data_IF_541849039210
#
_entry.id   IF_541849039210
#
_cell.length_a   1.000
_cell.length_b   1.000
_cell.length_c   1.000
_cell.angle_alpha   90.00
_cell.angle_beta   90.00
_cell.angle_gamma   90.00
#
_symmetry.space_group_name_H-M   'P 1'
#
loop_
_entity.id
_entity.type
_entity.pdbx_description
1 polymer ?
#
# COMPACT_ATOMS: atom_id res chain seq x y z
N UNK A 1 -33.97 11.77 34.67
CA UNK A 1 -32.71 12.70 34.59
C UNK A 1 -31.52 12.51 34.35
N UNK A 2 -31.01 11.18 34.62
CA UNK A 2 -29.60 11.08 34.30
C UNK A 2 -29.72 11.14 32.56
N UNK A 3 -30.50 10.48 31.79
CA UNK A 3 -30.32 10.73 30.78
C UNK A 3 -29.66 11.97 29.92
N UNK A 4 -31.08 12.89 30.44
CA UNK A 4 -30.70 14.42 30.13
C UNK A 4 -29.39 15.09 30.69
N UNK A 5 -28.62 14.54 31.70
CA UNK A 5 -28.07 15.46 32.22
C UNK A 5 -26.45 14.99 31.83
N UNK A 6 -26.05 13.43 31.15
CA UNK A 6 -25.16 13.23 30.59
C UNK A 6 -25.29 13.71 28.68
N UNK A 7 -26.65 13.69 28.20
CA UNK A 7 -26.79 14.20 27.02
C UNK A 7 -26.43 15.66 26.98
N UNK A 8 -26.48 16.51 28.31
CA UNK A 8 -25.54 18.53 28.17
C UNK A 8 -24.13 17.91 28.48
N UNK A 9 -24.00 17.21 29.12
CA UNK A 9 -22.59 17.13 30.07
C UNK A 9 -21.89 15.83 30.59
N UNK A 10 -20.89 15.07 29.51
CA UNK A 10 -20.64 13.62 30.06
C UNK A 10 -19.88 13.62 30.94
N UNK A 11 -19.25 14.85 31.74
CA UNK A 11 -18.80 14.57 33.12
C UNK A 11 -20.19 14.42 34.10
N UNK A 12 -21.32 14.62 33.64
CA UNK A 12 -22.54 14.19 35.15
C UNK A 12 -22.41 12.84 35.41
N UNK A 13 -21.73 11.77 34.59
CA UNK A 13 -21.75 10.15 34.96
C UNK A 13 -20.88 10.00 36.36
N UNK A 14 -20.20 11.19 36.71
CA UNK A 14 -19.71 11.22 38.29
C UNK A 14 -20.55 11.55 39.38
N UNK A 15 -21.81 11.92 39.07
CA UNK A 15 -22.80 11.87 39.83
C UNK A 15 -23.39 10.81 40.48
N UNK A 16 -23.80 9.80 39.13
CA UNK A 16 -24.86 9.02 38.67
C UNK A 16 -24.19 7.50 39.57
N UNK A 17 -24.90 7.35 40.57
CA UNK A 17 -24.60 6.07 41.59
C UNK A 17 -25.32 4.83 40.78
N UNK A 18 -24.95 3.85 41.48
CA UNK A 18 -25.59 2.54 40.66
C UNK A 18 -27.04 2.21 41.04
N UNK A 19 -28.12 2.06 39.92
CA UNK A 19 -27.39 0.80 38.91
C UNK A 19 -26.96 2.08 37.71
N UNK A 20 -27.41 3.03 37.85
CA UNK A 20 -27.21 3.66 36.29
C UNK A 20 -26.33 3.94 35.68
N UNK A 21 -24.86 3.93 36.55
CA UNK A 21 -23.34 4.03 36.07
C UNK A 21 -23.15 2.77 35.72
N UNK A 22 -23.98 1.58 35.40
CA UNK A 22 -23.80 0.08 34.98
C UNK A 22 -24.51 0.48 33.72
N UNK A 23 -25.36 1.35 33.60
CA UNK A 23 -25.99 1.21 31.87
C UNK A 23 -25.51 1.59 31.24
N UNK A 24 -25.42 0.94 30.07
CA UNK A 24 -24.52 0.81 28.94
C UNK A 24 -25.37 2.20 28.11
N UNK A 25 -26.00 2.74 27.43
CA UNK A 25 -26.83 3.53 27.33
C UNK A 25 -26.43 4.83 27.85
N UNK A 26 -26.16 5.36 28.82
CA UNK A 26 -26.34 6.30 29.89
C UNK A 26 -24.33 6.02 29.82
N UNK A 27 -23.70 5.41 29.98
CA UNK A 27 -22.04 5.57 29.95
C UNK A 27 -22.19 6.21 28.53
N UNK A 28 -22.56 4.82 27.31
CA UNK A 28 -22.16 5.04 25.94
C UNK A 28 -22.67 6.65 25.51
N UNK A 29 -23.71 7.26 25.92
CA UNK A 29 -24.00 8.81 25.80
C UNK A 29 -23.13 9.38 26.39
N UNK A 30 -22.93 9.52 27.28
CA UNK A 30 -21.45 10.84 28.39
C UNK A 30 -20.31 10.72 27.60
N UNK A 31 -19.66 8.95 27.10
CA UNK A 31 -18.29 9.47 26.86
C UNK A 31 -18.42 9.61 25.05
N UNK A 32 -19.02 9.33 24.47
CA UNK A 32 -19.60 10.66 23.28
C UNK A 32 -19.55 11.83 23.64
N UNK A 33 -19.96 12.55 24.60
CA UNK A 33 -20.23 13.87 25.03
C UNK A 33 -18.71 14.33 25.48
N UNK A 34 -17.53 13.59 26.53
CA UNK A 34 -16.18 13.21 27.16
C UNK A 34 -16.04 12.24 27.12
N UNK A 35 -14.78 11.66 26.37
CA UNK A 35 -14.05 10.32 26.26
C UNK A 35 -13.64 10.07 28.34
N UNK A 36 -13.33 10.99 28.81
CA UNK A 36 -13.24 10.58 30.29
C UNK A 36 -13.71 10.79 30.91
N UNK A 37 -15.06 10.79 30.72
CA UNK A 37 -16.31 10.40 31.48
C UNK A 37 -16.08 8.55 31.85
N UNK A 38 -15.55 7.76 30.65
CA UNK A 38 -15.13 6.44 31.33
C UNK A 38 -14.78 6.32 32.58
N UNK A 39 -14.42 7.36 33.06
CA UNK A 39 -13.71 7.05 34.41
C UNK A 39 -14.39 6.61 35.42
N UNK A 40 -15.66 6.94 35.33
CA UNK A 40 -17.20 6.91 36.10
C UNK A 40 -17.74 5.58 36.13
N UNK A 41 -17.66 4.70 34.74
CA UNK A 41 -18.28 4.15 34.42
C UNK A 41 -18.51 2.81 35.11
N UNK A 42 -19.24 1.95 35.36
CA UNK A 42 -18.73 0.82 36.05
C UNK A 42 -17.57 -0.32 35.21
N UNK A 43 -16.54 -0.49 36.46
CA UNK A 43 -15.97 -1.67 35.97
C UNK A 43 -16.09 -2.62 35.09
N UNK A 44 -17.56 -3.20 34.72
CA UNK A 44 -18.00 -3.94 33.71
C UNK A 44 -17.99 -3.27 32.34
N UNK A 45 -17.89 -2.05 32.53
CA UNK A 45 -18.17 -1.24 31.07
C UNK A 45 -16.88 -0.75 30.81
N UNK A 46 -16.17 -0.92 31.50
CA UNK A 46 -14.77 -0.32 31.63
C UNK A 46 -14.12 -1.55 30.87
N UNK A 47 -14.58 -2.88 30.69
CA UNK A 47 -14.33 -3.85 29.75
C UNK A 47 -15.22 -4.37 28.57
N UNK A 48 -15.92 -3.35 28.15
CA UNK A 48 -16.68 -3.29 26.95
C UNK A 48 -15.90 -2.53 25.87
N UNK A 49 -15.59 -3.23 25.18
CA UNK A 49 -14.71 -2.73 23.85
C UNK A 49 -15.25 -1.88 22.98
N UNK A 50 -16.91 -1.62 22.97
CA UNK A 50 -17.51 -0.40 22.12
C UNK A 50 -17.41 0.90 22.84
N UNK A 51 -17.32 0.70 23.91
CA UNK A 51 -17.33 1.83 25.11
C UNK A 51 -16.27 2.80 25.38
N UNK A 52 -14.93 1.94 25.34
CA UNK A 52 -13.77 1.77 24.80
C UNK A 52 -13.36 2.55 24.26
N UNK A 53 -13.69 1.64 22.95
CA UNK A 53 -13.68 2.05 22.08
C UNK A 53 -14.32 3.69 21.43
N UNK A 54 -15.30 3.76 21.87
CA UNK A 54 -15.83 5.48 21.79
C UNK A 54 -15.27 6.17 22.95
N UNK A 55 -15.07 6.36 23.85
CA UNK A 55 -14.41 6.59 24.49
C UNK A 55 -13.08 7.60 24.14
N UNK A 56 -12.42 6.83 23.91
CA UNK A 56 -10.97 6.59 23.14
C UNK A 56 -10.68 7.76 21.99
N UNK A 57 -11.66 7.07 21.21
CA UNK A 57 -12.37 7.48 19.93
C UNK A 57 -12.54 9.50 20.54
N UNK A 58 -13.47 9.91 21.25
CA UNK A 58 -13.28 11.09 21.67
C UNK A 58 -12.33 11.93 22.28
N UNK A 59 -11.40 10.97 22.75
CA UNK A 59 -10.50 11.70 23.87
C UNK A 59 -9.65 10.24 23.82
N UNK A 60 -8.09 10.58 23.51
CA UNK A 60 -7.27 9.41 23.62
C UNK A 60 -6.78 9.17 25.53
N UNK A 61 -6.86 10.11 26.28
CA UNK A 61 -6.87 9.79 27.58
C UNK A 61 -7.44 9.40 28.05
N UNK A 62 -8.74 8.72 27.74
CA UNK A 62 -9.58 7.76 28.17
C UNK A 62 -8.95 6.10 28.40
N UNK A 63 -7.96 6.10 27.83
CA UNK A 63 -7.22 5.04 27.78
C UNK A 63 -6.78 4.41 29.43
N UNK A 64 -6.24 5.52 29.62
CA UNK A 64 -5.98 5.31 31.12
C UNK A 64 -7.27 4.66 32.19
N UNK A 65 -8.58 5.03 31.69
CA UNK A 65 -9.46 4.76 32.47
C UNK A 65 -10.26 3.30 31.93
N UNK A 66 -9.57 2.59 30.97
CA UNK A 66 -9.82 0.84 30.56
C UNK A 66 -9.72 0.33 31.50
N UNK A 67 -10.25 -0.79 31.42
CA UNK A 67 -9.28 -1.80 32.23
C UNK A 67 -8.35 -2.68 31.39
N UNK A 68 -7.05 -3.08 31.92
CA UNK A 68 -6.07 -3.67 31.64
C UNK A 68 -6.17 -4.89 30.63
N UNK A 69 -7.43 -5.37 30.64
CA UNK A 69 -8.01 -6.64 30.11
C UNK A 69 -7.77 -6.41 28.61
N UNK A 70 -8.48 -4.74 28.26
CA UNK A 70 -8.11 -4.82 26.57
C UNK A 70 -7.25 -4.04 26.10
N UNK A 71 -6.74 -4.53 25.29
CA UNK A 71 -5.59 -4.38 24.64
C UNK A 71 -6.01 -3.00 23.44
N UNK A 72 -6.39 -1.80 24.45
CA UNK A 72 -6.35 -0.86 24.46
C UNK A 72 -5.24 0.10 23.21
N UNK A 73 -3.91 -0.68 23.26
CA UNK A 73 -2.47 -0.15 22.20
C UNK A 73 -2.80 -0.48 20.91
N UNK A 74 -3.67 -1.61 20.42
CA UNK A 74 -4.23 -2.00 19.24
C UNK A 74 -5.32 -0.45 18.46
N UNK A 75 -5.87 -0.18 19.50
CA UNK A 75 -7.21 1.02 19.35
C UNK A 75 -6.50 2.04 18.68
N UNK A 76 -5.67 2.47 19.59
CA UNK A 76 -5.48 3.87 19.70
C UNK A 76 -3.96 4.22 18.30
N UNK A 77 -3.26 3.09 18.33
CA UNK A 77 -2.72 2.87 16.73
C UNK A 77 -3.42 2.56 15.49
N UNK A 78 -4.80 2.31 15.51
CA UNK A 78 -5.37 2.20 14.34
C UNK A 78 -5.87 4.04 14.13
N UNK A 79 -5.94 4.66 15.24
CA UNK A 79 -6.56 5.71 15.10
C UNK A 79 -5.79 6.87 14.36
N UNK A 80 -4.52 7.04 14.78
CA UNK A 80 -3.49 8.16 14.54
C UNK A 80 -2.67 7.47 13.48
N UNK A 81 -2.86 6.59 12.76
CA UNK A 81 -2.60 5.66 11.57
C UNK A 81 -3.33 6.97 10.19
N UNK A 82 -4.50 6.47 10.62
CA UNK A 82 -5.82 7.30 9.60
C UNK A 82 -5.81 8.60 10.04
N UNK A 83 -5.27 9.25 10.53
CA UNK A 83 -5.40 10.91 10.99
C UNK A 83 -4.34 11.20 9.94
N UNK A 84 -3.12 10.93 10.28
CA UNK A 84 -2.01 11.17 9.07
C UNK A 84 -2.12 10.67 7.60
N UNK A 85 -2.71 9.46 7.79
CA UNK A 85 -2.96 9.14 6.26
C UNK A 85 -3.70 9.87 5.19
N UNK A 86 -4.30 11.28 5.89
CA UNK A 86 -4.83 12.16 4.82
C UNK A 86 -4.25 13.63 4.70
N UNK A 87 -3.01 13.87 5.08
CA UNK A 87 -1.64 14.83 4.83
C UNK A 87 -1.08 13.96 4.26
N UNK A 88 -1.09 14.66 2.86
CA UNK A 88 0.09 13.90 1.77
C UNK A 88 1.19 14.75 2.09
N UNK A 89 2.60 13.79 1.57
CA UNK A 89 3.62 13.80 1.22
C UNK A 89 4.55 14.43 2.08
N UNK A 90 5.53 13.98 3.17
CA UNK A 90 6.67 14.85 3.75
C UNK A 90 6.33 14.38 5.39
N UNK A 91 6.13 13.65 5.98
CA UNK A 91 6.31 13.06 7.36
C UNK A 91 6.19 11.77 7.89
N UNK A 92 7.29 11.30 7.07
CA UNK A 92 8.18 10.00 8.51
C UNK A 92 8.91 10.10 9.05
N UNK A 93 9.30 11.49 9.44
CA UNK A 93 9.86 11.86 10.46
C UNK A 93 9.54 12.55 11.41
N UNK A 94 8.14 12.38 11.77
CA UNK A 94 8.12 13.09 13.02
C UNK A 94 6.50 12.61 13.15
N UNK A 95 6.46 11.14 13.36
CA UNK A 95 4.94 10.85 13.60
C UNK A 95 5.93 10.88 15.45
N UNK A 96 4.70 11.88 15.96
CA UNK A 96 4.74 11.88 16.80
C UNK A 96 4.29 10.44 18.38
N UNK A 97 4.66 9.34 18.27
CA UNK A 97 5.44 8.24 19.00
C UNK A 97 6.32 8.48 20.43
N UNK A 98 7.18 9.77 19.90
CA UNK A 98 8.04 9.94 20.96
C UNK A 98 7.89 10.44 22.36
N UNK A 99 6.37 10.67 22.67
CA UNK A 99 6.30 10.73 24.09
C UNK A 99 5.40 9.51 24.58
N UNK A 100 4.15 8.41 24.09
CA UNK A 100 3.71 7.39 24.86
C UNK A 100 4.05 6.40 25.08
N UNK A 101 5.35 5.84 24.16
CA UNK A 101 6.11 4.15 24.58
C UNK A 101 7.23 4.47 23.86
N UNK A 102 8.53 4.00 24.60
CA UNK A 102 9.48 3.85 24.04
C UNK A 102 9.72 2.67 22.86
N UNK A 103 10.78 3.25 21.91
CA UNK A 103 10.64 2.57 20.52
C UNK A 103 11.01 1.04 20.69
N UNK A 104 11.60 0.70 21.62
CA UNK A 104 11.60 -1.10 22.08
C UNK A 104 10.22 -1.23 22.23
N UNK A 105 9.14 -1.05 22.83
CA UNK A 105 7.81 -1.26 23.04
C UNK A 105 6.74 -1.45 21.39
N UNK A 106 7.20 -0.49 21.06
CA UNK A 106 6.95 -0.19 19.41
C UNK A 106 7.10 -1.49 18.88
N UNK A 107 8.90 -1.81 18.82
CA UNK A 107 9.32 -2.77 18.21
C UNK A 107 8.70 -4.57 18.51
N UNK A 108 8.25 -4.57 20.01
CA UNK A 108 7.89 -5.75 20.49
C UNK A 108 6.14 -5.78 20.23
N UNK A 109 5.60 -4.81 19.89
CA UNK A 109 3.98 -5.21 19.53
C UNK A 109 4.42 -5.78 18.21
N UNK A 110 4.58 -4.87 17.39
CA UNK A 110 5.00 -5.07 15.36
C UNK A 110 5.20 -6.57 15.37
N UNK A 111 6.04 -7.09 16.26
CA UNK A 111 7.18 -8.87 16.48
C UNK A 111 6.10 -9.79 17.00
N UNK A 112 4.58 -9.25 17.54
CA UNK A 112 3.80 -10.17 17.51
C UNK A 112 2.16 -10.06 17.60
N UNK A 113 1.86 -9.47 16.90
CA UNK A 113 0.25 -8.88 16.54
C UNK A 113 0.24 -8.19 15.29
N UNK A 114 -0.40 -9.40 14.84
CA UNK A 114 -0.89 -9.73 13.27
C UNK A 114 -1.83 -8.94 12.85
N UNK A 115 -2.84 -8.16 14.02
CA UNK A 115 -3.95 -7.37 13.40
C UNK A 115 -2.93 -5.74 13.15
N UNK A 116 -1.99 -5.70 14.42
CA UNK A 116 -1.31 -4.11 14.32
C UNK A 116 -0.42 -4.13 12.60
N UNK A 117 0.60 -4.99 13.04
CA UNK A 117 0.99 -5.43 11.20
C UNK A 117 0.05 -5.20 10.39
N UNK A 118 -0.89 -6.15 10.32
CA UNK A 118 -1.58 -5.98 8.81
C UNK A 118 -2.30 -4.27 8.64
N UNK A 119 -2.18 -3.53 9.58
CA UNK A 119 -2.88 -1.92 9.35
C UNK A 119 -1.71 -1.26 9.07
N UNK A 120 -0.76 -1.41 9.34
CA UNK A 120 0.39 -0.52 9.47
C UNK A 120 1.37 -0.93 7.19
N UNK A 121 1.05 -2.08 7.25
CA UNK A 121 2.00 -2.70 6.16
C UNK A 121 0.94 -2.02 4.86
N UNK A 122 -0.24 -1.67 5.29
CA UNK A 122 -1.03 -0.42 4.02
C UNK A 122 -0.67 0.50 3.09
N UNK A 123 0.08 1.29 4.19
CA UNK A 123 1.06 2.61 4.43
C UNK A 123 2.89 2.00 4.03
N UNK A 124 3.40 1.10 5.13
CA UNK A 124 5.02 0.91 4.78
C UNK A 124 5.11 -0.37 5.10
N UNK A 125 5.08 -1.12 3.33
CA UNK A 125 5.67 -2.20 3.41
C UNK A 125 6.65 -2.90 4.51
N UNK A 126 8.08 -1.72 4.61
CA UNK A 126 8.73 -2.27 5.31
C UNK A 126 8.80 -2.80 7.11
N UNK A 127 7.08 -2.04 7.51
CA UNK A 127 6.70 -2.34 8.75
C UNK A 127 6.71 -4.03 8.45
N UNK A 128 6.74 -5.32 7.56
CA UNK A 128 6.40 -6.81 7.50
C UNK A 128 7.96 -6.91 7.81
N UNK A 129 9.13 -6.06 7.68
CA UNK A 129 10.34 -7.06 8.01
C UNK A 129 10.57 -7.30 9.79
N UNK A 130 9.84 -6.19 10.69
CA UNK A 130 9.60 -6.35 11.92
C UNK A 130 8.75 -7.51 12.38
N UNK A 131 8.29 -7.94 11.42
CA UNK A 131 7.52 -9.32 12.07
C UNK A 131 8.69 -10.68 11.98
N UNK A 132 8.13 -10.89 13.45
CA UNK A 132 8.88 -12.70 13.77
C UNK A 132 9.00 -13.77 12.53
N UNK A 133 9.59 -14.50 12.79
CA UNK A 133 9.66 -15.80 11.67
C UNK A 133 8.52 -16.45 11.19
N UNK A 134 7.83 -16.89 12.62
CA UNK A 134 6.53 -17.61 12.35
C UNK A 134 5.71 -16.74 11.77
N UNK A 135 5.52 -15.88 11.35
CA UNK A 135 4.94 -14.79 10.87
C UNK A 135 5.41 -14.69 9.14
N UNK A 136 6.35 -14.57 9.00
CA UNK A 136 7.17 -14.70 7.90
C UNK A 136 6.97 -15.65 6.94
N UNK A 137 6.71 -17.02 7.77
CA UNK A 137 6.57 -18.15 6.92
C UNK A 137 4.66 -18.70 7.40
N UNK A 138 4.41 -17.70 7.90
CA UNK A 138 2.56 -17.82 8.18
C UNK A 138 2.26 -17.86 6.82
N UNK A 139 1.70 -19.00 6.09
CA UNK A 139 1.17 -19.15 4.47
C UNK A 139 -0.31 -17.89 4.54
N UNK A 140 -1.01 -18.07 5.57
CA UNK A 140 -2.49 -17.75 5.54
C UNK A 140 -2.25 -16.51 5.91
N UNK A 141 -1.15 -15.86 7.05
CA UNK A 141 -1.11 -14.40 7.76
C UNK A 141 -0.41 -13.50 6.13
N UNK A 142 0.60 -14.18 5.15
CA UNK A 142 1.16 -13.23 4.02
C UNK A 142 0.28 -13.25 2.88
N UNK A 143 -0.67 -14.35 3.09
CA UNK A 143 -1.73 -14.16 2.17
C UNK A 143 -2.83 -12.94 2.38
N UNK A 144 -3.03 -12.82 3.67
CA UNK A 144 -3.55 -11.61 4.38
C UNK A 144 -3.13 -10.03 4.12
N UNK A 145 -1.86 -10.51 3.84
CA UNK A 145 -0.85 -9.28 4.22
C UNK A 145 -0.59 -8.83 3.03
N UNK A 146 -0.56 -9.23 1.70
CA UNK A 146 -0.37 -9.56 0.27
C UNK A 146 -1.31 -8.43 -0.25
N UNK A 147 -2.59 -9.21 0.39
CA UNK A 147 -3.95 -7.85 0.10
C UNK A 147 -3.85 -6.81 0.17
N UNK A 148 -3.31 -6.52 1.14
CA UNK A 148 -2.59 -4.76 1.51
C UNK A 148 -2.19 -4.34 0.75
N UNK A 149 -0.49 -4.64 0.63
CA UNK A 149 0.78 -4.59 0.02
C UNK A 149 1.54 -5.93 -0.61
N UNK A 150 1.21 -5.73 -1.57
CA UNK A 150 2.41 -6.59 -2.77
C UNK A 150 3.66 -6.86 -2.34
N UNK A 151 4.23 -5.51 -1.85
CA UNK A 151 5.56 -5.64 -1.63
C UNK A 151 6.39 -5.89 -0.61
N UNK A 152 5.28 -6.43 -0.01
CA UNK A 152 5.69 -7.04 1.25
C UNK A 152 6.21 -8.74 1.23
N UNK A 153 5.97 -9.32 -0.03
CA UNK A 153 6.76 -10.15 -0.62
C UNK A 153 8.56 -10.15 -0.52
N UNK A 154 8.61 -8.97 -0.52
CA UNK A 154 10.06 -8.65 -0.02
C UNK A 154 10.90 -9.16 1.02
N UNK A 155 9.87 -9.35 2.07
CA UNK A 155 9.84 -9.65 3.71
C UNK A 155 9.41 -11.09 4.30
N UNK A 156 8.93 -11.36 3.32
CA UNK A 156 8.46 -13.17 3.76
C UNK A 156 9.29 -14.22 3.47
N UNK A 157 9.46 -15.13 3.99
CA UNK A 157 10.69 -16.31 3.91
C UNK A 157 10.70 -16.79 2.52
N UNK A 158 12.27 -17.14 2.25
CA UNK A 158 12.37 -17.44 1.09
C UNK A 158 11.42 -18.78 0.52
N UNK A 159 11.14 -19.81 1.04
CA UNK A 159 9.96 -20.58 1.02
C UNK A 159 8.93 -20.64 0.15
N UNK A 160 8.24 -18.97 0.85
CA UNK A 160 6.73 -18.68 0.06
C UNK A 160 7.47 -17.41 -1.25
N UNK A 161 8.69 -17.00 -1.38
CA UNK A 161 8.89 -16.47 -2.14
C UNK A 161 9.21 -17.56 -4.20
N UNK A 162 9.28 -18.77 -3.55
CA UNK A 162 9.04 -19.75 -4.56
C UNK A 162 7.28 -20.36 -4.69
N UNK A 163 6.73 -19.94 -3.83
CA UNK A 163 5.35 -20.47 -4.19
C UNK A 163 4.69 -19.73 -5.21
N UNK A 164 4.39 -20.23 -5.84
CA UNK A 164 3.62 -19.37 -7.13
C UNK A 164 2.34 -18.93 -6.69
N UNK A 165 1.43 -19.75 -6.20
CA UNK A 165 0.10 -18.84 -5.84
C UNK A 165 0.36 -17.38 -5.00
N UNK A 166 1.15 -17.04 -3.40
CA UNK A 166 1.77 -16.13 -3.07
C UNK A 166 2.65 -15.71 -4.26
N UNK A 167 3.23 -15.48 -4.78
CA UNK A 167 3.85 -14.77 -5.62
C UNK A 167 3.04 -13.78 -6.54
N UNK A 168 1.87 -14.93 -7.09
CA UNK A 168 0.62 -14.84 -7.89
C UNK A 168 -0.18 -13.78 -7.41
N UNK A 169 -0.47 -13.85 -6.19
CA UNK A 169 -1.61 -12.70 -5.38
C UNK A 169 -0.48 -11.38 -5.46
N UNK A 170 0.62 -11.29 -5.03
CA UNK A 170 1.73 -10.06 -4.72
C UNK A 170 1.84 -9.08 -6.26
N UNK A 171 1.85 -10.03 -7.43
CA UNK A 171 1.65 -9.41 -8.35
C UNK A 171 0.77 -8.54 -8.75
N UNK A 172 -0.02 -9.74 -8.73
CA UNK A 172 -1.72 -9.08 -8.93
C UNK A 172 -1.79 -7.84 -8.36
N UNK A 173 -1.77 -7.51 -7.43
CA UNK A 173 -1.72 -6.33 -6.04
C UNK A 173 -0.74 -5.34 -6.66
N UNK A 174 0.42 -5.42 -6.93
CA UNK A 174 1.55 -4.58 -7.13
C UNK A 174 2.39 -4.91 -8.43
N UNK A 175 2.64 -4.64 -9.24
CA UNK A 175 3.72 -5.77 -10.50
C UNK A 175 4.67 -5.69 -10.41
N UNK A 176 5.39 -4.29 -9.63
CA UNK A 176 6.41 -4.32 -9.23
C UNK A 176 6.96 -5.56 -7.66
N UNK A 177 6.36 -6.03 -7.18
CA UNK A 177 6.87 -7.16 -6.47
C UNK A 177 7.25 -8.38 -7.39
N UNK A 178 7.23 -8.47 -8.31
CA UNK A 178 7.80 -9.45 -9.33
C UNK A 178 9.63 -9.43 -8.73
N UNK A 179 9.95 -8.40 -8.55
CA UNK A 179 11.42 -8.54 -8.44
C UNK A 179 12.14 -8.78 -7.04
N UNK A 180 11.09 -9.34 -6.37
CA UNK A 180 11.16 -9.99 -5.12
C UNK A 180 10.91 -11.94 -5.06
N UNK A 181 10.30 -12.11 -6.20
CA UNK A 181 10.04 -13.68 -6.64
C UNK A 181 11.15 -13.87 -6.95
N UNK A 182 11.14 -15.49 -6.84
CA UNK A 182 12.02 -16.59 -7.31
C UNK A 182 12.41 -16.34 -8.65
N UNK A 183 13.65 -16.56 -9.11
CA UNK A 183 13.92 -16.55 -10.48
C UNK A 183 13.05 -17.71 -11.09
N UNK A 184 12.56 -18.43 -10.67
CA UNK A 184 11.91 -20.09 -11.45
C UNK A 184 10.47 -18.68 -11.85
N UNK A 185 9.99 -18.40 -10.78
CA UNK A 185 8.80 -17.74 -11.14
C UNK A 185 8.95 -16.57 -11.81
N UNK A 186 10.05 -15.69 -11.99
CA UNK A 186 9.92 -14.77 -13.41
C UNK A 186 10.17 -15.27 -14.56
N UNK A 187 10.61 -16.58 -14.48
CA UNK A 187 10.06 -17.32 -16.03
C UNK A 187 8.66 -17.87 -16.12
N UNK A 188 7.81 -17.58 -15.72
CA UNK A 188 6.19 -17.63 -15.46
C UNK A 188 5.87 -16.78 -16.23
N UNK A 189 5.47 -17.00 -17.56
CA UNK A 189 4.70 -16.50 -18.21
C UNK A 189 3.45 -15.84 -17.91
N UNK A 190 2.64 -16.42 -16.92
CA UNK A 190 1.35 -16.41 -16.46
C UNK A 190 1.67 -15.09 -15.49
N UNK A 191 2.65 -15.05 -14.10
CA UNK A 191 2.89 -14.44 -13.06
C UNK A 191 3.47 -13.06 -13.76
N UNK A 192 4.65 -13.15 -15.07
CA UNK A 192 5.25 -12.13 -15.64
C UNK A 192 3.80 -11.25 -16.20
N UNK A 193 3.03 -11.86 -17.02
CA UNK A 193 1.86 -10.69 -17.69
C UNK A 193 1.15 -10.51 -16.46
N UNK A 194 0.83 -11.50 -15.57
CA UNK A 194 0.18 -10.89 -14.39
C UNK A 194 0.82 -9.52 -14.37
N UNK A 195 1.74 -9.21 -13.75
CA UNK A 195 2.87 -8.50 -12.69
C UNK A 195 2.56 -7.20 -14.36
N UNK A 196 2.90 -7.15 -15.54
CA UNK A 196 3.02 -6.41 -16.63
C UNK A 196 1.45 -5.71 -16.64
N UNK A 197 0.68 -6.51 -16.91
CA UNK A 197 -1.17 -5.91 -16.69
C UNK A 197 -1.10 -4.41 -15.72
N UNK A 198 -0.64 -4.87 -14.78
CA UNK A 198 -0.40 -4.36 -13.03
C UNK A 198 0.38 -3.08 -13.80
N UNK A 199 1.71 -3.24 -14.15
CA UNK A 199 2.58 -2.45 -14.13
C UNK A 199 3.32 -2.98 -14.97
N UNK A 200 3.34 -2.15 -16.44
CA UNK A 200 3.90 -2.52 -17.78
C UNK A 200 5.32 -2.48 -17.36
N UNK A 201 6.04 -1.65 -16.33
CA UNK A 201 7.68 -0.98 -15.65
C UNK A 201 7.85 -2.46 -15.29
N UNK A 202 7.01 -3.49 -14.41
CA UNK A 202 7.16 -4.61 -14.57
C UNK A 202 8.25 -5.16 -15.17
N UNK A 203 7.90 -5.34 -16.29
CA UNK A 203 8.86 -6.21 -17.75
C UNK A 203 10.68 -6.06 -16.82
N UNK A 204 10.71 -5.18 -16.48
CA UNK A 204 12.47 -4.97 -16.13
C UNK A 204 12.73 -5.72 -15.01
N UNK A 205 11.89 -6.75 -14.59
CA UNK A 205 12.35 -7.97 -13.86
C UNK A 205 12.06 -9.32 -14.15
N UNK A 206 11.81 -9.24 -15.66
CA UNK A 206 11.33 -10.85 -15.95
C UNK A 206 12.70 -10.95 -16.92
N UNK A 207 12.95 -12.01 -16.85
CA UNK A 207 13.78 -12.87 -17.54
C UNK A 207 13.68 -12.52 -18.89
N UNK A 208 15.13 -12.71 -19.46
CA UNK A 208 15.39 -12.40 -20.45
C UNK A 208 14.79 -13.15 -21.58
N UNK A 209 14.54 -13.80 -21.89
CA UNK A 209 13.59 -14.55 -22.93
C UNK A 209 12.36 -13.89 -23.09
N UNK A 210 11.79 -13.43 -21.91
CA UNK A 210 10.52 -13.15 -21.83
C UNK A 210 10.39 -11.22 -22.32
N UNK A 211 11.79 -10.62 -22.42
CA UNK A 211 11.65 -9.50 -22.85
C UNK A 211 11.75 -9.27 -23.93
N UNK A 212 11.99 -10.56 -24.84
CA UNK A 212 11.81 -10.88 -26.52
C UNK A 212 10.39 -11.10 -26.60
N UNK A 213 9.58 -11.86 -25.82
CA UNK A 213 8.50 -12.38 -26.29
C UNK A 213 7.71 -10.83 -26.71
N UNK A 214 7.52 -11.07 -28.08
CA UNK A 214 6.38 -9.94 -28.77
C UNK A 214 4.93 -9.69 -27.69
N UNK A 215 4.20 -10.46 -27.18
CA UNK A 215 3.46 -10.30 -26.94
C UNK A 215 3.49 -9.75 -25.23
N UNK A 216 4.39 -10.20 -24.74
CA UNK A 216 4.34 -9.46 -23.47
C UNK A 216 4.64 -7.92 -23.07
N UNK A 217 5.81 -7.51 -24.37
CA UNK A 217 6.49 -6.48 -24.85
C UNK A 217 5.96 -5.96 -25.24
N UNK A 218 4.66 -5.82 -25.85
CA UNK A 218 3.62 -5.49 -26.37
C UNK A 218 2.43 -4.78 -25.31
N UNK A 219 2.17 -6.00 -24.36
CA UNK A 219 1.50 -5.83 -23.47
C UNK A 219 2.11 -4.74 -22.39
N UNK A 220 3.49 -5.08 -21.84
CA UNK A 220 3.97 -3.95 -21.35
C UNK A 220 4.05 -2.50 -22.16
N UNK A 221 4.65 -2.63 -22.97
CA UNK A 221 4.38 -0.72 -23.73
C UNK A 221 2.55 -0.33 -23.79
N UNK A 222 1.90 -1.35 -24.14
CA UNK A 222 0.58 -0.55 -23.94
C UNK A 222 0.20 -0.21 -23.09
N UNK A 223 0.52 -0.84 -21.50
CA UNK A 223 -0.11 0.10 -20.50
C UNK A 223 0.71 1.15 -19.92
N UNK A 224 2.14 0.97 -20.27
CA UNK A 224 2.77 2.24 -20.45
C UNK A 224 3.98 2.10 -21.11
N UNK A 225 4.20 3.17 -22.38
CA UNK A 225 4.78 3.02 -23.42
C UNK A 225 6.56 3.40 -22.98
N UNK A 226 6.59 3.74 -22.00
CA UNK A 226 8.03 3.92 -21.29
C UNK A 226 8.36 2.67 -20.89
N UNK A 227 7.72 1.53 -20.65
CA UNK A 227 8.11 0.46 -20.53
C UNK A 227 8.64 -0.38 -21.00
N UNK A 228 9.01 -0.05 -22.64
CA UNK A 228 9.36 -0.46 -23.80
C UNK A 228 10.68 -0.30 -24.02
N UNK A 229 11.49 0.55 -22.61
CA UNK A 229 13.23 0.68 -22.55
C UNK A 229 13.18 -0.81 -22.39
N UNK A 230 12.75 -1.69 -21.29
CA UNK A 230 12.92 -3.28 -20.61
C UNK A 230 12.62 -4.14 -22.17
N UNK A 231 12.60 -3.97 -23.09
CA UNK A 231 12.38 -4.47 -24.09
C UNK A 231 13.79 -4.84 -24.96
N UNK A 232 13.94 -6.13 -25.12
CA UNK A 232 15.07 -6.57 -25.76
C UNK A 232 15.37 -5.92 -26.87
N UNK A 233 16.96 -5.39 -27.20
CA UNK A 233 16.97 -4.61 -28.19
C UNK A 233 17.08 -4.54 -29.56
N UNK A 234 16.46 -6.49 -29.92
CA UNK A 234 16.48 -7.10 -31.10
C UNK A 234 14.58 -6.25 -31.63
N UNK A 235 13.66 -6.41 -30.33
CA UNK A 235 12.92 -5.62 -30.46
C UNK A 235 12.21 -4.23 -30.78
N UNK A 236 13.72 -3.64 -30.24
CA UNK A 236 13.81 -2.26 -30.23
C UNK A 236 14.48 -1.49 -31.32
N UNK A 237 15.00 -2.03 -31.73
CA UNK A 237 15.42 -2.49 -33.46
C UNK A 237 14.92 -2.97 -34.57
N UNK A 238 13.71 -3.98 -34.55
CA UNK A 238 12.41 -4.27 -35.20
C UNK A 238 11.82 -2.54 -35.69
N UNK A 239 11.77 -2.92 -36.75
CA UNK A 239 10.90 -1.25 -37.69
C UNK A 239 9.70 -2.03 -37.42
N UNK A 240 9.23 -3.08 -37.66
CA UNK A 240 7.31 -3.17 -37.80
C UNK A 240 6.84 -3.48 -36.25
N UNK A 241 7.91 -3.87 -35.63
CA UNK A 241 7.26 -4.06 -33.72
C UNK A 241 7.14 -2.51 -33.15
N UNK A 242 8.18 -2.06 -33.55
CA UNK A 242 8.45 -0.41 -32.94
C UNK A 242 7.53 0.38 -33.71
N UNK A 243 7.14 0.39 -35.13
CA UNK A 243 5.60 0.99 -35.24
C UNK A 243 4.54 0.60 -35.01
N UNK A 244 4.13 -1.10 -34.38
CA UNK A 244 3.26 -1.21 -34.16
C UNK A 244 2.99 -0.57 -32.52
N UNK A 245 3.83 -0.55 -31.52
CA UNK A 245 4.14 0.04 -30.21
C UNK A 245 3.92 1.36 -30.24
N UNK A 246 4.20 2.38 -31.18
CA UNK A 246 4.44 3.75 -31.09
C UNK A 246 3.21 4.11 -31.78
N UNK A 247 1.66 3.32 -32.67
CA UNK A 247 0.72 3.40 -32.79
C UNK A 247 -0.10 3.74 -31.43
N UNK A 248 0.61 2.34 -30.27
CA UNK A 248 -0.49 2.61 -29.47
C UNK A 248 0.21 3.45 -28.37
N UNK A 249 1.21 4.26 -28.44
CA UNK A 249 2.10 4.74 -27.14
C UNK A 249 2.80 5.26 -27.87
N UNK A 250 2.79 6.74 -28.16
CA UNK A 250 3.72 7.53 -29.21
C UNK A 250 5.15 7.84 -28.51
N UNK A 251 4.87 7.79 -26.95
CA UNK A 251 6.48 8.33 -26.14
C UNK A 251 7.27 6.79 -26.22
N UNK A 252 7.12 5.50 -26.60
CA UNK A 252 7.37 4.76 -26.73
C UNK A 252 9.13 4.85 -28.02
N UNK A 253 8.56 5.63 -28.92
CA UNK A 253 10.08 6.03 -29.52
C UNK A 253 10.95 6.68 -29.04
N UNK A 254 11.08 7.13 -27.69
CA UNK A 254 11.86 7.41 -26.96
C UNK A 254 13.00 6.56 -26.79
N UNK A 255 12.78 4.71 -26.73
CA UNK A 255 13.43 3.95 -26.75
C UNK A 255 14.40 3.15 -27.88
N UNK A 256 14.04 3.43 -29.03
CA UNK A 256 13.52 3.06 -30.17
C UNK A 256 15.36 3.41 -30.55
N UNK A 257 15.70 2.53 -31.31
CA UNK A 257 16.68 2.94 -31.96
C UNK A 257 16.85 4.48 -32.91
N UNK A 258 18.09 4.52 -32.74
CA UNK A 258 18.54 5.78 -33.17
C UNK A 258 18.02 6.30 -34.85
N UNK A 259 18.26 4.79 -35.67
CA UNK A 259 17.93 4.73 -36.92
C UNK A 259 16.39 5.19 -36.76
N UNK A 260 15.84 4.06 -36.15
CA UNK A 260 14.23 4.29 -36.19
C UNK A 260 13.70 5.67 -35.73
N UNK A 261 14.49 6.20 -34.93
CA UNK A 261 14.16 7.81 -34.60
C UNK A 261 13.99 9.12 -35.39
N UNK A 262 14.78 8.29 -36.56
CA UNK A 262 15.19 9.12 -38.04
C UNK A 262 14.41 8.78 -39.25
N UNK A 263 13.16 7.54 -38.83
CA UNK A 263 12.24 6.93 -39.73
C UNK A 263 10.90 8.16 -39.37
N UNK A 264 11.00 8.36 -41.14
CA UNK A 264 9.88 9.48 -41.17
C UNK A 264 8.38 9.20 -40.58
N UNK A 265 8.06 7.26 -41.07
CA UNK A 265 6.74 6.88 -40.50
C UNK A 265 6.62 6.95 -39.43
N UNK A 266 7.33 6.49 -38.53
CA UNK A 266 7.26 6.12 -37.47
C UNK A 266 7.10 7.70 -36.24
N UNK A 267 8.24 8.35 -36.46
CA UNK A 267 8.07 9.31 -36.22
C UNK A 267 6.89 10.20 -36.06
N UNK A 268 6.55 10.42 -37.22
CA UNK A 268 5.08 11.33 -37.43
C UNK A 268 4.19 10.38 -37.47
N UNK A 269 4.14 9.22 -36.98
CA UNK A 269 3.13 8.40 -35.99
C UNK A 269 2.55 8.75 -34.55
N UNK A 270 4.29 8.74 -34.05
CA UNK A 270 4.41 8.72 -33.10
C UNK A 270 4.36 10.39 -32.24
N UNK A 271 4.32 11.49 -33.07
CA UNK A 271 3.90 12.40 -32.79
C UNK A 271 2.59 12.66 -32.88
N UNK A 272 2.09 12.03 -33.72
CA UNK A 272 0.55 11.80 -33.96
C UNK A 272 -0.42 11.52 -32.57
N UNK A 273 0.25 10.56 -32.31
CA UNK A 273 -0.25 9.80 -31.12
C UNK A 273 0.42 10.37 -29.83
N UNK A 274 1.25 11.19 -29.57
CA UNK A 274 1.71 11.83 -28.54
C UNK A 274 2.72 12.71 -28.51
N UNK A 275 2.49 14.10 -28.60
CA UNK A 275 3.14 15.08 -28.95
C UNK A 275 4.52 15.15 -28.39
N UNK A 276 4.17 14.64 -27.09
CA UNK A 276 5.86 14.56 -26.37
C UNK A 276 6.92 14.07 -26.84
N UNK A 277 6.52 12.73 -28.01
CA UNK A 277 7.44 12.01 -28.65
C UNK A 277 8.09 12.70 -29.69
N UNK A 278 7.65 14.10 -29.77
CA UNK A 278 8.80 14.90 -30.98
C UNK A 278 9.60 15.27 -30.32
N UNK A 279 10.31 15.31 -28.84
CA UNK A 279 11.81 15.46 -28.26
C UNK A 279 12.22 14.06 -28.75
N UNK A 280 11.84 13.18 -28.66
CA UNK A 280 12.78 12.48 -29.13
C UNK A 280 13.29 11.66 -30.51
N UNK A 281 12.77 12.43 -31.72
CA UNK A 281 12.73 12.31 -32.90
C UNK A 281 14.06 12.45 -32.91
N UNK A 282 14.64 12.67 -34.55
CA UNK A 282 16.25 12.64 -34.90
C UNK A 282 16.57 13.18 -36.02
N UNK A 283 14.90 13.79 -36.21
CA UNK A 283 14.74 14.02 -37.77
C UNK A 283 15.27 15.86 -37.96
N UNK A 284 15.97 16.35 -38.51
CA UNK A 284 15.95 18.04 -38.75
C UNK A 284 14.72 18.82 -38.99
N UNK A 285 13.82 18.04 -39.76
CA UNK A 285 12.77 18.54 -40.22
C UNK A 285 12.02 19.10 -38.56
N UNK A 286 11.87 18.38 -37.72
CA UNK A 286 11.25 18.39 -36.23
C UNK A 286 12.00 19.19 -35.16
N UNK A 287 13.24 19.71 -35.84
CA UNK A 287 13.99 20.96 -34.80
C UNK A 287 13.60 21.87 -35.00
N UNK A 288 13.22 22.01 -36.31
CA UNK A 288 12.59 23.56 -36.48
C UNK A 288 11.40 23.90 -35.98
N UNK A 289 10.97 22.96 -35.61
CA UNK A 289 9.38 23.09 -34.58
C UNK A 289 9.83 22.79 -32.77
N UNK A 290 10.91 23.15 -32.48
CA UNK A 290 11.58 22.58 -30.68
C UNK A 290 12.01 24.18 -30.48
N UNK A 291 11.88 25.16 -31.83
CA UNK A 291 12.49 27.02 -30.98
C UNK A 291 10.57 27.72 -31.42
#
# INVERSE_FOLDING_TARGET
>A
MALIAVSTNGRALEFIEYPLNCDREIVLMAVKQDGRALRYADPSLRKDREIVTVAVNQNVDAVEYADESINIDSLIMSKEIIEDGNNHQGVISSIPFGHLLPRTVYKEYHRKDKNILLLTIKYNPREFSLANDVFKRDREFVLLALQRNGLILQYVDISLKKDREIVLKAVLQNGKSLKFADLILREDREIVTGAVKQNGKALCYAIESLKKDREIVLLAASQNGLAFEYADVSLRNDRLFVLTVVKLQGVALKYASDELKRDIEIVSESVRQDKRASSYAKIEEFEILRQ
#
